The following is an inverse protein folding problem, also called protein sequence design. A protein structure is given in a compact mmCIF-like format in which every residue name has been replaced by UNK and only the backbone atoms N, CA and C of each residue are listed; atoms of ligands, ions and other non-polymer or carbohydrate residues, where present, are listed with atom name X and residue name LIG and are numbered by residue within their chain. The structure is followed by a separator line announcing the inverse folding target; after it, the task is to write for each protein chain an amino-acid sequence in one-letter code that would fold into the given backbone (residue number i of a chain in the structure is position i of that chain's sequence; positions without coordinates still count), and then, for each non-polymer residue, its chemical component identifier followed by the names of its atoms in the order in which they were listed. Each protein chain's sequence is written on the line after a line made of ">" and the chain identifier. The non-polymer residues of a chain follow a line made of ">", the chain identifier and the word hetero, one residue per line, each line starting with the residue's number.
data_IF_393353658685
#
_entry.id   IF_393353658685
#
_cell.length_a   1.000
_cell.length_b   1.000
_cell.length_c   1.000
_cell.angle_alpha   90.00
_cell.angle_beta   90.00
_cell.angle_gamma   90.00
#
_symmetry.space_group_name_H-M   'P 1'
#
loop_
_entity.id
_entity.type
_entity.pdbx_description
1 polymer ?
#
# COMPACT_ATOMS: atom_id res chain seq x y z
N UNK A 1 14.55 -17.31 5.31
CA UNK A 1 14.66 -15.74 6.69
C UNK A 1 13.12 -15.95 6.39
N UNK A 2 12.73 -15.98 7.80
CA UNK A 2 11.52 -15.58 8.07
C UNK A 2 11.11 -14.07 8.34
N UNK A 3 9.81 -14.02 7.35
CA UNK A 3 9.48 -12.66 7.17
C UNK A 3 9.15 -12.20 8.45
N UNK A 4 9.55 -11.03 9.39
CA UNK A 4 8.87 -10.79 10.46
C UNK A 4 8.46 -9.58 9.93
N UNK A 5 6.73 -9.99 10.35
CA UNK A 5 5.73 -9.23 10.16
C UNK A 5 5.81 -8.48 11.74
N UNK A 6 6.18 -7.07 11.25
CA UNK A 6 5.86 -5.88 12.38
C UNK A 6 4.71 -5.59 12.81
N UNK A 7 3.97 -6.31 13.99
CA UNK A 7 2.67 -6.13 14.62
C UNK A 7 3.13 -5.29 16.05
N UNK A 8 1.99 -4.70 16.19
CA UNK A 8 1.96 -3.87 17.63
C UNK A 8 0.81 -5.00 18.16
N UNK A 9 1.72 -4.75 19.86
CA UNK A 9 0.38 -5.63 20.91
C UNK A 9 0.10 -4.75 21.40
N UNK A 10 -1.30 -4.88 21.77
CA UNK A 10 -2.12 -4.09 22.34
C UNK A 10 -1.94 -3.06 23.35
N UNK A 11 -0.97 -3.89 24.03
CA UNK A 11 -0.74 -2.87 25.56
C UNK A 11 0.01 -1.68 25.01
N UNK A 12 1.23 -1.41 23.80
CA UNK A 12 1.54 -0.48 22.87
C UNK A 12 0.80 0.48 22.52
N UNK A 13 -0.33 0.11 22.11
CA UNK A 13 -1.14 1.13 21.20
C UNK A 13 -1.12 2.42 21.96
N UNK A 14 -1.07 2.82 23.07
CA UNK A 14 -1.03 4.27 23.96
C UNK A 14 0.31 4.74 23.28
N UNK A 15 1.79 3.95 23.97
CA UNK A 15 2.64 4.53 23.45
C UNK A 15 2.67 5.00 21.84
N UNK A 16 2.15 3.95 20.98
CA UNK A 16 2.31 4.56 19.76
C UNK A 16 1.55 5.79 18.79
N UNK A 17 0.38 6.23 19.97
CA UNK A 17 -0.57 7.30 20.03
C UNK A 17 -0.02 8.06 20.02
N UNK A 18 1.25 8.33 21.37
CA UNK A 18 1.90 9.53 21.97
C UNK A 18 2.66 10.02 20.49
N UNK A 19 3.70 9.01 20.14
CA UNK A 19 4.51 8.73 19.03
C UNK A 19 3.57 9.56 17.35
N UNK A 20 2.56 9.00 17.32
CA UNK A 20 2.09 9.68 16.28
C UNK A 20 1.36 10.73 16.53
N UNK A 21 1.59 11.77 17.16
CA UNK A 21 0.96 12.99 17.85
C UNK A 21 2.14 13.91 17.66
N UNK A 22 3.64 13.10 18.40
CA UNK A 22 4.85 14.04 17.97
C UNK A 22 5.09 13.94 16.61
N UNK A 23 4.85 12.96 15.64
CA UNK A 23 5.33 12.81 14.33
C UNK A 23 4.60 13.92 13.51
N UNK A 24 2.99 14.45 13.65
CA UNK A 24 2.25 15.04 13.46
C UNK A 24 2.85 16.39 13.28
N UNK A 25 3.56 16.89 14.77
CA UNK A 25 3.58 18.61 15.00
C UNK A 25 5.30 18.57 14.11
N UNK A 26 5.95 18.26 12.94
CA UNK A 26 7.03 18.54 12.91
C UNK A 26 8.33 17.50 13.06
N UNK A 27 9.11 17.68 12.18
CA UNK A 27 10.55 16.88 11.80
C UNK A 27 10.76 16.44 13.47
N UNK A 28 10.72 15.04 13.88
CA UNK A 28 11.12 14.84 15.03
C UNK A 28 12.92 14.99 15.23
N UNK A 29 13.48 15.18 16.36
CA UNK A 29 14.36 14.60 17.16
C UNK A 29 14.60 13.26 17.56
N UNK A 30 15.80 12.68 17.29
CA UNK A 30 16.13 11.05 17.95
C UNK A 30 17.04 11.82 18.85
N UNK A 31 16.90 11.24 20.35
CA UNK A 31 17.68 11.36 21.43
C UNK A 31 18.49 10.13 21.46
N UNK A 32 19.58 9.88 21.60
CA UNK A 32 20.62 8.70 22.33
C UNK A 32 20.51 8.57 23.59
N UNK A 33 21.10 7.44 23.40
CA UNK A 33 20.91 6.99 25.37
C UNK A 33 21.99 8.22 25.97
N UNK A 34 22.81 8.48 25.73
CA UNK A 34 23.75 9.67 26.41
C UNK A 34 23.47 10.95 25.63
N UNK A 35 22.03 11.26 25.41
CA UNK A 35 21.75 12.76 25.27
C UNK A 35 22.38 12.75 23.97
N UNK A 36 22.61 12.51 22.91
CA UNK A 36 22.91 13.06 21.65
C UNK A 36 22.04 13.32 20.56
N UNK A 37 21.45 14.10 20.25
CA UNK A 37 20.62 14.84 19.21
C UNK A 37 20.98 14.56 17.24
N UNK A 38 20.05 13.56 17.10
CA UNK A 38 19.95 13.44 15.74
C UNK A 38 18.86 13.80 15.07
N UNK A 39 18.80 14.76 13.86
CA UNK A 39 17.68 14.82 12.97
C UNK A 39 17.56 14.21 12.28
N UNK A 40 15.80 13.65 12.28
CA UNK A 40 15.93 12.70 11.08
C UNK A 40 15.36 13.18 9.82
N UNK A 41 16.14 12.47 8.48
CA UNK A 41 16.15 12.76 7.70
C UNK A 41 14.74 13.22 7.17
N UNK A 42 14.30 13.70 5.75
CA UNK A 42 13.05 13.54 5.31
C UNK A 42 12.35 12.38 4.89
N UNK A 43 13.08 11.57 4.14
CA UNK A 43 12.56 10.24 3.90
C UNK A 43 12.32 9.30 4.82
N UNK A 44 13.28 9.29 5.96
CA UNK A 44 13.05 8.26 6.83
C UNK A 44 12.00 8.91 8.18
N UNK A 45 11.65 10.26 8.35
CA UNK A 45 10.70 10.56 9.01
C UNK A 45 9.46 10.55 7.83
N UNK A 46 9.02 10.44 6.63
CA UNK A 46 8.07 10.22 5.75
C UNK A 46 7.98 8.33 6.31
N UNK A 47 9.06 7.86 6.05
CA UNK A 47 8.57 6.69 6.49
C UNK A 47 7.72 5.90 7.34
N UNK A 48 8.18 6.57 8.61
CA UNK A 48 7.87 6.19 9.93
C UNK A 48 6.74 6.80 10.38
N UNK A 49 5.98 7.69 9.62
CA UNK A 49 4.47 8.05 9.73
C UNK A 49 3.68 7.25 9.01
N UNK A 50 3.93 6.64 8.07
CA UNK A 50 3.46 5.48 7.33
C UNK A 50 3.57 4.65 8.56
N UNK A 51 4.34 4.37 8.89
CA UNK A 51 4.50 2.77 9.67
C UNK A 51 3.31 3.06 10.60
N UNK A 52 3.92 4.05 11.70
CA UNK A 52 2.69 4.81 12.45
C UNK A 52 1.34 4.78 12.05
N UNK A 53 1.22 4.99 11.12
CA UNK A 53 -0.41 4.58 10.84
C UNK A 53 -0.84 3.75 10.45
N UNK A 54 0.28 2.59 10.05
CA UNK A 54 -0.58 1.81 9.57
C UNK A 54 -0.67 0.86 11.05
N UNK A 55 0.17 1.07 11.69
CA UNK A 55 0.21 -0.04 13.02
C UNK A 55 -1.23 0.26 14.12
N UNK A 56 -1.66 1.92 14.20
CA UNK A 56 -2.47 2.43 14.90
C UNK A 56 -3.95 1.74 13.62
N UNK A 57 -3.76 1.95 12.78
CA UNK A 57 -5.05 0.80 11.93
C UNK A 57 -5.39 -0.25 12.27
N UNK A 58 -4.22 -1.23 13.17
CA UNK A 58 -4.11 -2.46 13.20
C UNK A 58 -3.67 -3.46 12.23
N UNK A 59 -2.89 -2.86 11.61
CA UNK A 59 -2.43 -3.43 10.08
C UNK A 59 -1.05 -3.76 10.65
N UNK A 60 -0.83 -4.96 10.40
CA UNK A 60 0.61 -5.86 10.36
C UNK A 60 1.34 -5.34 9.29
N UNK A 61 2.47 -4.65 9.23
CA UNK A 61 3.52 -4.29 8.28
C UNK A 61 4.74 -5.39 7.92
N UNK A 62 4.84 -5.54 6.58
CA UNK A 62 6.08 -6.29 5.73
C UNK A 62 7.18 -5.40 5.47
N UNK A 63 8.14 -4.96 5.95
CA UNK A 63 9.27 -4.68 5.26
C UNK A 63 10.07 -5.47 4.02
N UNK A 64 10.47 -5.23 2.91
CA UNK A 64 11.05 -5.84 2.45
C UNK A 64 11.58 -4.77 1.09
N UNK A 65 13.00 -5.73 0.90
CA UNK A 65 14.29 -4.83 -0.04
C UNK A 65 13.32 -5.00 -1.19
N UNK A 66 13.26 -3.70 -2.04
CA UNK A 66 13.39 -3.33 -3.21
C UNK A 66 13.57 -4.91 -4.46
N UNK A 67 15.06 -5.20 -4.17
CA UNK A 67 16.10 -6.04 -4.85
C UNK A 67 15.59 -7.81 -4.82
N UNK A 68 14.67 -7.61 -3.77
CA UNK A 68 14.10 -9.15 -3.45
C UNK A 68 13.48 -9.70 -4.84
N UNK A 69 13.67 -11.12 -4.67
CA UNK A 69 13.29 -12.02 -5.85
C UNK A 69 12.15 -12.88 -5.66
N UNK A 70 10.84 -12.53 -6.19
CA UNK A 70 9.71 -13.06 -5.46
C UNK A 70 9.58 -14.26 -6.64
N UNK A 71 8.59 -15.19 -6.67
CA UNK A 71 7.78 -16.26 -7.28
C UNK A 71 6.78 -15.66 -7.85
N UNK A 72 7.00 -16.83 -9.00
CA UNK A 72 5.15 -16.09 -9.74
C UNK A 72 4.16 -16.30 -8.51
N UNK A 73 3.98 -17.58 -7.97
CA UNK A 73 3.15 -17.68 -6.90
C UNK A 73 3.21 -16.36 -6.05
N UNK A 74 4.08 -15.92 -5.49
CA UNK A 74 4.39 -15.11 -4.30
C UNK A 74 3.92 -13.35 -5.07
N UNK A 75 4.27 -13.11 -5.86
CA UNK A 75 4.25 -12.16 -7.15
C UNK A 75 2.30 -11.86 -7.44
N UNK A 76 2.15 -13.07 -7.54
CA UNK A 76 0.22 -13.01 -8.06
C UNK A 76 -0.38 -13.11 -6.31
N UNK A 77 -0.12 -13.33 -5.80
CA UNK A 77 -0.81 -13.45 -4.43
C UNK A 77 -0.72 -11.70 -3.93
N UNK A 78 0.09 -11.16 -3.93
CA UNK A 78 0.52 -9.92 -3.44
C UNK A 78 -0.14 -8.80 -4.37
N UNK A 79 0.09 -9.40 -5.89
CA UNK A 79 -1.32 -8.50 -6.97
C UNK A 79 -2.23 -8.69 -6.47
N UNK A 80 -2.67 -9.69 -6.07
CA UNK A 80 -4.69 -9.98 -5.88
C UNK A 80 -4.72 -10.42 -6.83
N UNK A 81 -3.95 -11.63 -7.84
CA UNK A 81 -4.37 -12.23 -9.14
C UNK A 81 -4.28 -13.87 -9.40
N UNK A 82 -4.04 -14.48 -9.74
CA UNK A 82 -4.49 -16.29 -10.09
C UNK A 82 -2.78 -15.89 -10.89
N UNK A 83 -2.20 -17.00 -10.43
CA UNK A 83 -0.73 -17.21 -11.26
C UNK A 83 -0.58 -17.64 -12.77
N UNK A 84 -1.45 -18.58 -13.21
CA UNK A 84 -1.78 -18.26 -14.83
C UNK A 84 -2.03 -16.86 -14.91
N UNK A 85 -2.97 -16.23 -14.92
CA UNK A 85 -3.13 -14.46 -15.21
C UNK A 85 -1.86 -13.62 -14.94
N UNK A 86 -0.73 -13.74 -13.87
CA UNK A 86 0.07 -13.27 -14.19
C UNK A 86 1.51 -14.04 -14.97
N UNK A 87 1.63 -15.18 -15.15
CA UNK A 87 2.11 -15.96 -16.21
C UNK A 87 1.62 -15.42 -17.59
N UNK A 88 0.52 -15.17 -18.00
CA UNK A 88 0.38 -14.29 -19.11
C UNK A 88 0.86 -12.51 -19.37
N UNK A 89 0.67 -12.10 -18.00
CA UNK A 89 1.37 -10.73 -17.99
C UNK A 89 2.78 -10.69 -18.41
N UNK A 90 3.48 -11.65 -17.61
CA UNK A 90 4.90 -11.92 -17.87
C UNK A 90 5.08 -12.22 -19.36
N UNK A 91 4.57 -13.28 -20.09
CA UNK A 91 5.02 -13.17 -21.56
C UNK A 91 4.59 -12.50 -22.32
N UNK A 92 3.41 -11.26 -22.37
CA UNK A 92 2.99 -10.31 -23.33
C UNK A 92 4.42 -9.20 -22.97
N UNK A 93 5.34 -9.30 -21.98
CA UNK A 93 5.95 -7.72 -21.80
C UNK A 93 5.63 -6.83 -20.60
N UNK A 94 4.38 -6.86 -20.41
CA UNK A 94 4.21 -6.04 -19.19
C UNK A 94 4.77 -6.01 -17.78
N UNK A 95 5.21 -6.93 -17.51
CA UNK A 95 6.11 -6.96 -16.18
C UNK A 95 7.82 -8.17 -16.47
N UNK A 96 8.96 -7.33 -16.75
CA UNK A 96 9.88 -8.00 -16.18
C UNK A 96 10.42 -9.20 -15.14
N UNK A 97 11.04 -10.45 -15.95
CA UNK A 97 11.26 -11.37 -15.03
C UNK A 97 12.80 -11.33 -15.57
N UNK A 98 13.49 -12.34 -14.76
CA UNK A 98 14.60 -13.32 -14.46
C UNK A 98 14.16 -14.87 -14.55
N UNK A 99 15.12 -15.80 -15.36
CA UNK A 99 15.14 -16.96 -14.92
C UNK A 99 16.06 -17.18 -14.40
N UNK A 100 15.45 -18.25 -13.61
CA UNK A 100 16.86 -19.18 -13.03
C UNK A 100 16.40 -20.65 -12.54
N UNK A 101 17.19 -20.81 -13.74
CA UNK A 101 16.95 -22.47 -14.31
C UNK A 101 15.66 -22.63 -14.77
N UNK A 102 14.43 -23.42 -14.33
CA UNK A 102 13.18 -23.19 -15.16
C UNK A 102 12.71 -22.33 -14.75
N UNK A 103 12.81 -21.37 -13.44
CA UNK A 103 12.30 -21.04 -12.58
C UNK A 103 12.03 -19.53 -13.09
N UNK A 104 10.88 -18.90 -13.26
CA UNK A 104 10.34 -17.40 -13.03
C UNK A 104 10.98 -16.72 -11.95
N UNK A 105 11.54 -15.50 -12.06
CA UNK A 105 12.01 -14.67 -10.84
C UNK A 105 12.06 -13.11 -10.92
N UNK A 106 10.71 -13.02 -10.14
CA UNK A 106 10.46 -11.34 -10.08
C UNK A 106 11.02 -10.21 -9.26
N UNK A 107 11.15 -9.38 -9.44
CA UNK A 107 12.24 -8.17 -8.58
C UNK A 107 10.24 -7.53 -8.04
N UNK A 108 10.61 -7.43 -6.77
CA UNK A 108 9.82 -6.96 -5.94
C UNK A 108 8.88 -5.75 -6.67
N UNK A 109 10.45 -4.75 -6.40
CA UNK A 109 9.85 -3.22 -7.09
C UNK A 109 9.41 -3.42 -8.55
N UNK A 110 9.49 -4.12 -9.41
CA UNK A 110 9.11 -4.73 -10.82
C UNK A 110 7.19 -4.29 -10.41
N UNK A 111 6.76 -5.66 -9.40
CA UNK A 111 5.92 -6.15 -8.32
C UNK A 111 4.82 -4.49 -8.54
N UNK A 112 5.85 -4.17 -7.81
CA UNK A 112 5.05 -2.71 -7.27
C UNK A 112 4.94 -2.01 -7.92
N UNK A 113 5.19 -1.78 -8.75
CA UNK A 113 5.48 -0.25 -10.18
C UNK A 113 4.04 -0.92 -10.58
N UNK A 114 4.12 -2.37 -11.51
CA UNK A 114 3.39 -3.02 -12.14
C UNK A 114 1.63 -2.72 -11.21
N UNK A 115 1.72 -3.09 -9.63
CA UNK A 115 0.71 -2.98 -8.90
C UNK A 115 -0.26 -1.27 -9.15
N UNK A 116 0.73 -0.34 -8.52
CA UNK A 116 0.56 0.91 -9.11
C UNK A 116 -0.11 1.76 -10.78
N UNK A 117 0.36 1.29 -11.27
CA UNK A 117 0.36 1.80 -12.90
C UNK A 117 -1.21 1.03 -12.96
N UNK A 118 -1.42 -0.39 -12.59
CA UNK A 118 -2.98 -0.97 -12.38
C UNK A 118 -4.03 -0.03 -11.61
N UNK A 119 -3.45 0.00 -10.22
CA UNK A 119 -4.75 1.31 -9.81
C UNK A 119 -4.91 2.75 -10.36
N UNK A 120 -3.99 2.61 -10.97
CA UNK A 120 -3.97 4.42 -11.47
C UNK A 120 -4.80 4.09 -12.78
N UNK A 121 -4.34 3.21 -13.69
CA UNK A 121 -5.74 3.00 -14.87
C UNK A 121 -6.93 2.38 -14.48
N UNK A 122 -7.07 2.04 -13.41
CA UNK A 122 -8.41 1.54 -12.57
C UNK A 122 -9.03 2.71 -12.19
N UNK A 123 -8.05 3.93 -11.64
CA UNK A 123 -9.06 5.20 -11.18
C UNK A 123 -9.12 5.90 -12.29
N UNK A 124 -8.39 5.92 -13.17
CA UNK A 124 -8.96 6.77 -14.37
C UNK A 124 -10.00 6.63 -15.11
N UNK A 125 -10.12 5.27 -15.30
CA UNK A 125 -11.07 4.42 -15.98
C UNK A 125 -12.85 4.64 -15.38
N UNK A 126 -12.37 4.65 -13.76
CA UNK A 126 -14.03 4.84 -13.03
C UNK A 126 -14.15 5.82 -13.07
N UNK A 127 -13.23 7.29 -12.84
CA UNK A 127 -13.12 8.65 -13.05
C UNK A 127 -13.93 9.05 -14.48
N UNK A 128 -13.62 8.00 -15.55
CA UNK A 128 -14.21 8.41 -16.68
C UNK A 128 -15.25 8.00 -16.86
N UNK A 129 -15.69 6.91 -16.05
CA UNK A 129 -16.97 6.18 -16.52
C UNK A 129 -18.23 7.12 -15.61
N UNK A 130 -17.34 7.38 -14.36
CA UNK A 130 -18.27 8.59 -13.34
C UNK A 130 -18.43 9.66 -14.10
N UNK A 131 -17.70 10.20 -14.87
CA UNK A 131 -18.25 11.88 -15.58
C UNK A 131 -18.99 11.38 -16.99
N UNK A 132 -18.76 10.34 -17.80
CA UNK A 132 -19.62 9.65 -18.80
C UNK A 132 -21.13 9.03 -18.31
N UNK A 133 -21.61 8.82 -17.28
CA UNK A 133 -22.65 8.70 -16.47
C UNK A 133 -23.35 9.96 -15.67
N UNK A 134 -22.65 10.74 -15.60
CA UNK A 134 -23.33 12.20 -15.25
C UNK A 134 -23.68 12.92 -16.72
N UNK A 135 -23.07 13.01 -17.52
CA UNK A 135 -22.91 13.52 -19.17
C UNK A 135 -24.59 12.81 -19.55
N UNK A 136 -24.92 11.47 -19.54
CA UNK A 136 -25.47 11.07 -19.60
C UNK A 136 -27.28 11.10 -18.45
N UNK A 137 -27.25 12.26 -17.84
CA UNK A 137 -28.19 12.29 -16.91
C UNK A 137 -28.57 10.95 -16.36
N UNK A 138 -27.84 10.22 -16.20
CA UNK A 138 -28.18 8.77 -15.67
C UNK A 138 -28.69 9.15 -13.74
N UNK A 139 -27.97 9.98 -13.20
CA UNK A 139 -28.54 10.53 -12.09
C UNK A 139 -29.45 11.23 -11.76
N UNK A 140 -30.23 11.98 -12.95
CA UNK A 140 -31.26 13.19 -12.68
C UNK A 140 -32.73 12.15 -12.53
N UNK A 141 -32.53 10.86 -12.53
CA UNK A 141 -33.31 10.36 -12.01
C UNK A 141 -33.55 9.15 -11.04
N UNK A 142 -32.82 9.78 -10.11
CA UNK A 142 -32.53 9.33 -8.29
C UNK A 142 -33.10 9.62 -7.75
N UNK A 143 -34.41 9.62 -7.74
CA UNK A 143 -35.34 9.79 -6.17
C UNK A 143 -34.91 9.15 -5.02
N UNK A 144 -34.16 10.16 -4.27
CA UNK A 144 -33.87 10.06 -2.83
C UNK A 144 -35.27 9.81 -2.35
N UNK A 145 -35.52 8.59 -1.39
CA UNK A 145 -36.70 8.55 -0.88
C UNK A 145 -36.79 9.56 0.52
N UNK A 146 -37.31 10.25 0.84
CA UNK A 146 -37.44 11.45 1.50
C UNK A 146 -37.67 10.45 2.80
N UNK A 147 -36.99 10.67 3.88
CA UNK A 147 -37.14 9.83 4.96
C UNK A 147 -38.40 10.56 5.53
N UNK A 148 -38.84 9.61 5.49
CA UNK A 148 -40.43 9.52 6.59
C UNK A 148 -40.41 10.11 7.77
N UNK A 149 -40.51 11.30 8.30
CA UNK A 149 -41.06 12.01 9.89
C UNK A 149 -41.98 10.96 9.88
N UNK A 150 -42.04 10.12 11.15
CA UNK A 150 -42.66 9.59 11.80
C UNK A 150 -43.03 10.28 13.30
N UNK A 151 -43.88 10.97 13.49
CA UNK A 151 -44.51 11.42 14.92
C UNK A 151 -44.34 10.44 15.98
#
# INVERSE_FOLDING_TARGET
>A
MVQDSITIQPQDIAQLRGVSQILRRGSPTLVGSKGEHATLPESLYVLLKDIVRNLESGRSLVLMPEERQLTTQRAAELLGMSRPYLIQILNSGEMPYQLVGKHRRIALRDVVTYARRRAEARRAALDKMARDAFEAGLYDNVRVPEGGSDE
#
